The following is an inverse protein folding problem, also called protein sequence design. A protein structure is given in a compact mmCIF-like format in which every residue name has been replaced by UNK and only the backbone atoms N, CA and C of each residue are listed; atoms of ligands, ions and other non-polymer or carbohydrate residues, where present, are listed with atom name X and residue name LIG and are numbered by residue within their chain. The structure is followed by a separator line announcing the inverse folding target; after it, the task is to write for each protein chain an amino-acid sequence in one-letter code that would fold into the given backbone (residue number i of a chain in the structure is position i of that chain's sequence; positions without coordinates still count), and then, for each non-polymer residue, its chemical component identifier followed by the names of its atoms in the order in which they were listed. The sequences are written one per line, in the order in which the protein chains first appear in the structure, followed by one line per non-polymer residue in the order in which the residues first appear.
data_IF_643391574780
#
_entry.id   IF_643391574780
#
_cell.length_a   1.000
_cell.length_b   1.000
_cell.length_c   1.000
_cell.angle_alpha   90.00
_cell.angle_beta   90.00
_cell.angle_gamma   90.00
#
_symmetry.space_group_name_H-M   'P 1'
#
loop_
_entity.id
_entity.type
_entity.pdbx_description
1 polymer ?
#
# COMPACT_ATOMS: atom_id res chain seq x y z
N UNK A 1 12.73 -20.87 29.28
CA UNK A 1 13.02 -19.71 28.97
C UNK A 1 14.36 -18.89 28.54
N UNK A 2 15.72 -19.77 29.29
CA UNK A 2 16.81 -18.84 28.79
C UNK A 2 16.84 -19.64 27.19
N UNK A 3 16.96 -20.61 26.51
CA UNK A 3 16.81 -20.83 25.01
C UNK A 3 15.53 -20.16 24.29
N UNK A 4 14.41 -20.06 24.84
CA UNK A 4 13.43 -19.34 24.11
C UNK A 4 13.94 -17.78 23.65
N UNK A 5 14.92 -16.81 25.06
CA UNK A 5 15.49 -16.44 25.00
C UNK A 5 16.28 -15.53 24.13
N UNK A 6 17.25 -17.01 24.22
CA UNK A 6 18.54 -16.94 22.96
C UNK A 6 17.81 -17.02 21.57
N UNK A 7 17.04 -17.52 20.80
CA UNK A 7 16.46 -17.98 19.78
C UNK A 7 15.72 -16.01 19.68
N UNK A 8 15.30 -15.26 20.40
CA UNK A 8 14.98 -14.59 20.35
C UNK A 8 15.82 -13.20 19.76
N UNK A 9 16.68 -13.08 20.29
CA UNK A 9 18.02 -12.65 20.44
C UNK A 9 18.55 -12.82 18.98
N UNK A 10 18.91 -14.35 18.84
CA UNK A 10 19.03 -14.43 17.11
C UNK A 10 18.10 -14.31 15.72
N UNK A 11 17.16 -14.27 16.20
CA UNK A 11 15.92 -14.15 15.42
C UNK A 11 15.94 -12.11 15.34
N UNK A 12 16.30 -11.69 15.85
CA UNK A 12 16.51 -10.48 16.02
C UNK A 12 17.76 -9.46 15.14
N UNK A 13 18.55 -10.38 15.51
CA UNK A 13 20.06 -10.27 15.16
C UNK A 13 19.68 -10.50 13.30
N UNK A 14 18.89 -11.51 12.92
CA UNK A 14 19.36 -11.73 11.40
C UNK A 14 18.17 -10.56 10.42
N UNK A 15 17.52 -10.01 11.28
CA UNK A 15 17.07 -8.75 10.07
C UNK A 15 15.72 -9.33 9.86
N UNK A 16 14.68 -8.44 9.09
CA UNK A 16 13.61 -9.36 8.04
C UNK A 16 13.90 -10.00 7.33
N UNK A 17 13.18 -11.20 6.95
CA UNK A 17 13.40 -12.26 5.57
C UNK A 17 12.40 -11.85 5.03
N UNK A 18 12.65 -12.01 3.62
CA UNK A 18 11.40 -11.69 2.78
C UNK A 18 11.39 -12.95 1.62
N UNK A 19 10.32 -13.65 1.07
CA UNK A 19 10.69 -14.72 0.14
C UNK A 19 9.59 -14.36 -0.50
N UNK A 20 9.20 -14.47 -1.94
CA UNK A 20 8.29 -14.40 -2.99
C UNK A 20 7.82 -16.20 -3.02
N UNK A 21 6.89 -16.78 -2.94
CA UNK A 21 6.05 -18.17 -3.33
C UNK A 21 5.34 -17.91 -4.63
N UNK A 22 5.43 -18.19 -6.14
CA UNK A 22 5.02 -18.49 -6.86
C UNK A 22 4.47 -19.64 -7.06
N UNK A 23 3.31 -20.20 -6.50
CA UNK A 23 2.98 -22.06 -6.76
C UNK A 23 2.59 -21.54 -7.70
N UNK A 24 2.68 -23.11 -8.81
CA UNK A 24 2.45 -23.16 -10.24
C UNK A 24 1.06 -22.82 -9.93
N UNK A 25 0.31 -22.44 -11.17
CA UNK A 25 -1.33 -21.74 -10.97
C UNK A 25 -1.28 -20.46 -10.41
N UNK A 26 -2.84 -19.99 -10.35
CA UNK A 26 -2.76 -18.08 -10.41
C UNK A 26 -2.39 -18.61 -8.58
N UNK A 27 -2.12 -17.12 -8.46
CA UNK A 27 -1.87 -16.45 -7.53
C UNK A 27 -0.22 -16.31 -7.14
N UNK A 28 0.00 -15.32 -6.12
CA UNK A 28 1.47 -15.35 -5.72
C UNK A 28 1.38 -14.87 -3.96
N UNK A 29 2.12 -15.27 -3.51
CA UNK A 29 2.39 -14.84 -1.89
C UNK A 29 4.02 -14.18 -1.67
N UNK A 30 3.47 -13.19 -1.30
CA UNK A 30 4.72 -11.90 -0.33
C UNK A 30 5.00 -12.43 0.72
N UNK A 31 5.80 -13.16 1.52
CA UNK A 31 5.96 -13.36 3.17
C UNK A 31 7.34 -12.45 3.34
N UNK A 32 6.74 -11.62 4.36
CA UNK A 32 7.69 -11.31 5.29
C UNK A 32 7.76 -11.52 6.74
N UNK A 33 8.67 -12.05 6.92
CA UNK A 33 8.72 -12.34 8.54
C UNK A 33 9.84 -11.28 9.16
N UNK A 34 8.97 -10.74 10.00
CA UNK A 34 9.42 -9.30 10.96
C UNK A 34 10.10 -9.76 12.53
N UNK A 35 11.18 -9.64 12.48
CA UNK A 35 11.84 -10.34 14.24
C UNK A 35 11.04 -9.38 15.12
N UNK A 36 11.33 -10.23 16.35
CA UNK A 36 10.66 -9.61 18.08
C UNK A 36 11.21 -8.65 18.19
N UNK A 37 10.92 -7.56 18.61
CA UNK A 37 11.82 -6.16 19.36
C UNK A 37 12.46 -6.84 20.20
N UNK A 38 13.98 -6.72 20.63
CA UNK A 38 14.41 -6.98 22.00
C UNK A 38 13.84 -6.64 22.91
N UNK A 39 13.17 -5.10 22.98
CA UNK A 39 12.30 -5.09 24.77
C UNK A 39 10.47 -5.55 24.80
N UNK A 40 10.18 -6.32 23.96
CA UNK A 40 9.35 -7.47 23.99
C UNK A 40 9.57 -8.97 24.38
N UNK A 41 9.57 -9.02 25.48
CA UNK A 41 9.70 -10.08 26.47
C UNK A 41 8.42 -11.14 26.14
N UNK A 42 7.50 -10.73 25.97
CA UNK A 42 5.81 -11.23 26.03
C UNK A 42 5.38 -11.42 24.27
N UNK A 43 4.31 -12.55 24.05
CA UNK A 43 4.17 -12.89 22.69
C UNK A 43 3.73 -11.54 21.98
N UNK A 44 3.49 -11.45 21.03
CA UNK A 44 4.37 -12.56 20.13
C UNK A 44 6.04 -12.48 19.49
N UNK A 45 6.67 -13.34 19.08
CA UNK A 45 8.01 -13.31 19.11
C UNK A 45 8.01 -13.12 17.97
N UNK A 46 7.75 -13.12 17.01
CA UNK A 46 7.41 -12.87 15.18
C UNK A 46 6.62 -11.89 15.22
N UNK A 47 6.49 -11.59 13.64
CA UNK A 47 4.77 -11.50 12.61
C UNK A 47 5.36 -11.60 11.56
N UNK A 48 4.25 -12.83 10.59
CA UNK A 48 4.62 -12.85 9.43
C UNK A 48 3.65 -12.13 8.89
N UNK A 49 3.95 -11.47 7.40
CA UNK A 49 3.24 -10.77 6.70
C UNK A 49 2.48 -11.36 5.33
N UNK A 50 1.68 -11.80 5.22
CA UNK A 50 1.27 -12.27 3.30
C UNK A 50 0.60 -11.40 2.92
N UNK A 51 1.42 -11.07 1.68
CA UNK A 51 0.55 -10.13 0.78
C UNK A 51 0.13 -9.39 1.28
N UNK A 52 1.00 -8.19 2.45
CA UNK A 52 1.00 -6.60 2.61
C UNK A 52 -0.20 -7.13 3.67
N UNK A 53 -1.63 -8.00 4.06
CA UNK A 53 -2.63 -7.22 4.35
C UNK A 53 -2.53 -8.70 5.66
N UNK A 54 -2.02 -10.17 5.57
CA UNK A 54 -2.83 -10.89 6.59
C UNK A 54 -1.22 -10.69 7.79
N UNK A 55 -1.76 -9.77 8.54
CA UNK A 55 -0.56 -10.11 9.87
C UNK A 55 -0.76 -10.96 11.15
N UNK A 56 0.36 -12.18 11.09
CA UNK A 56 0.29 -13.09 11.59
C UNK A 56 0.96 -12.93 12.91
N UNK A 57 0.72 -13.50 13.97
CA UNK A 57 1.63 -12.99 14.99
C UNK A 57 1.93 -14.67 15.11
N UNK A 58 3.51 -14.82 15.36
CA UNK A 58 4.67 -15.76 15.18
C UNK A 58 5.05 -16.30 16.39
N UNK A 59 4.57 -17.25 16.90
CA UNK A 59 5.29 -18.00 18.47
C UNK A 59 6.84 -18.28 17.51
N UNK A 60 7.78 -18.55 19.26
CA UNK A 60 9.75 -18.75 18.48
C UNK A 60 9.86 -19.83 17.36
N UNK A 61 8.91 -20.89 17.85
CA UNK A 61 9.67 -22.40 16.70
C UNK A 61 9.46 -21.86 15.44
N UNK A 62 8.08 -21.02 15.52
CA UNK A 62 7.41 -21.27 14.32
C UNK A 62 8.18 -19.98 12.93
N UNK A 63 8.52 -19.24 13.81
CA UNK A 63 8.91 -18.11 13.52
C UNK A 63 10.64 -18.58 12.96
N UNK A 64 11.22 -19.29 13.75
CA UNK A 64 12.93 -20.20 12.95
C UNK A 64 12.25 -20.98 11.92
N UNK A 65 11.43 -21.53 11.70
CA UNK A 65 10.67 -22.74 10.48
C UNK A 65 10.81 -21.50 9.69
N UNK A 66 10.01 -20.89 9.81
CA UNK A 66 9.76 -19.76 8.79
C UNK A 66 10.82 -19.54 8.04
N UNK A 67 11.95 -18.62 8.85
CA UNK A 67 12.63 -18.06 8.45
C UNK A 67 13.90 -19.17 7.47
N UNK A 68 14.23 -20.22 8.17
CA UNK A 68 14.80 -21.39 7.40
C UNK A 68 14.20 -22.02 6.00
N UNK A 69 12.69 -22.03 5.88
CA UNK A 69 11.79 -22.07 4.61
C UNK A 69 12.01 -21.09 4.01
N UNK A 70 12.10 -19.44 4.39
CA UNK A 70 12.39 -18.96 3.27
C UNK A 70 13.49 -18.05 2.65
N UNK A 71 14.30 -18.58 3.94
CA UNK A 71 15.91 -18.54 3.47
C UNK A 71 16.40 -19.95 2.15
N UNK A 72 15.86 -20.84 2.50
CA UNK A 72 16.03 -21.90 1.26
C UNK A 72 15.00 -21.52 0.08
N UNK A 73 14.13 -21.29 0.05
CA UNK A 73 13.06 -20.82 -1.16
C UNK A 73 14.09 -19.68 -2.14
N UNK A 74 14.54 -18.75 -0.94
CA UNK A 74 15.39 -17.35 -1.77
C UNK A 74 17.04 -18.40 -2.27
N UNK A 75 17.45 -19.28 -1.67
CA UNK A 75 17.98 -20.11 -2.58
C UNK A 75 18.27 -21.08 -3.63
N UNK A 76 17.26 -20.92 -3.27
CA UNK A 76 16.87 -22.06 -4.57
C UNK A 76 16.35 -21.30 -6.14
N UNK A 77 15.06 -20.05 -5.55
CA UNK A 77 14.82 -19.57 -6.49
C UNK A 77 15.18 -17.80 -6.86
N UNK A 78 16.18 -17.71 -7.19
CA UNK A 78 16.85 -16.25 -7.37
C UNK A 78 16.40 -15.48 -8.61
N UNK A 79 16.03 -15.70 -8.85
CA UNK A 79 14.80 -15.11 -10.14
C UNK A 79 13.43 -15.65 -9.69
N UNK A 80 12.70 -14.42 -9.45
CA UNK A 80 10.89 -14.85 -9.68
C UNK A 80 10.30 -15.39 -10.65
N UNK A 81 9.69 -16.79 -10.80
CA UNK A 81 9.29 -17.69 -11.27
C UNK A 81 8.27 -18.60 -10.47
N UNK A 82 7.28 -18.98 -11.66
CA UNK A 82 6.53 -20.01 -10.79
C UNK A 82 7.46 -21.39 -10.21
N UNK A 83 6.94 -22.08 -9.11
CA UNK A 83 7.42 -22.92 -8.46
C UNK A 83 6.77 -24.50 -8.46
N UNK A 84 6.83 -25.39 -8.82
CA UNK A 84 5.91 -26.74 -8.98
C UNK A 84 6.21 -27.06 -7.93
N UNK A 85 5.36 -27.97 -7.52
CA UNK A 85 5.20 -28.71 -6.17
C UNK A 85 5.82 -29.00 -5.88
N UNK A 86 6.83 -30.41 -6.30
CA UNK A 86 7.55 -31.26 -6.11
C UNK A 86 9.03 -30.46 -5.53
N UNK A 87 9.11 -29.04 -5.86
CA UNK A 87 10.08 -28.42 -5.79
C UNK A 87 9.94 -27.59 -4.31
N UNK A 88 8.86 -27.24 -4.24
CA UNK A 88 8.41 -26.91 -2.95
C UNK A 88 8.63 -28.39 -1.68
N UNK A 89 8.13 -28.96 -2.40
CA UNK A 89 9.27 -30.33 -1.42
C UNK A 89 10.08 -30.95 -0.96
N UNK A 90 10.71 -30.55 -2.23
CA UNK A 90 12.14 -30.46 -2.22
C UNK A 90 12.62 -29.56 -1.42
N UNK A 91 12.35 -28.34 -1.30
CA UNK A 91 12.88 -27.08 -0.58
C UNK A 91 12.52 -27.97 0.69
N UNK A 92 11.19 -28.15 1.33
CA UNK A 92 10.50 -28.56 2.54
C UNK A 92 11.90 -29.77 3.41
N UNK A 93 11.72 -30.43 2.09
CA UNK A 93 12.53 -32.13 2.47
C UNK A 93 14.08 -31.09 3.54
N UNK A 94 14.62 -30.36 2.23
CA UNK A 94 15.88 -29.88 3.09
C UNK A 94 15.88 -28.86 4.04
N UNK A 95 15.03 -27.98 4.47
CA UNK A 95 14.76 -27.76 6.17
C UNK A 95 14.52 -28.30 6.71
N UNK A 96 13.81 -29.34 6.48
CA UNK A 96 13.26 -30.57 7.73
C UNK A 96 14.76 -31.36 8.30
N UNK A 97 15.55 -31.29 6.94
CA UNK A 97 16.97 -32.15 7.11
C UNK A 97 18.19 -31.13 8.29
N UNK A 98 17.80 -30.15 7.64
CA UNK A 98 19.05 -28.93 8.44
C UNK A 98 18.37 -28.33 9.61
N UNK A 99 17.24 -28.47 10.01
CA UNK A 99 16.75 -28.08 11.47
C UNK A 99 16.38 -29.75 12.09
N UNK A 100 16.77 -30.69 11.79
CA UNK A 100 16.61 -32.14 12.60
C UNK A 100 18.13 -32.17 12.91
N UNK A 101 19.26 -32.21 12.04
CA UNK A 101 20.88 -31.82 12.11
C UNK A 101 21.02 -31.11 13.09
N UNK A 102 20.66 -29.96 13.05
CA UNK A 102 20.56 -28.85 14.40
C UNK A 102 20.25 -28.70 15.60
N UNK A 103 19.09 -29.68 15.67
CA UNK A 103 17.75 -30.14 17.10
C UNK A 103 17.66 -31.36 16.97
N UNK A 104 17.90 -32.27 17.36
CA UNK A 104 17.63 -34.08 16.65
C UNK A 104 16.46 -33.72 17.53
N UNK A 105 16.39 -33.56 19.04
CA UNK A 105 14.91 -33.65 19.50
C UNK A 105 13.65 -32.64 19.40
N UNK A 106 13.50 -31.87 18.21
CA UNK A 106 12.62 -31.30 17.71
C UNK A 106 11.48 -32.03 17.28
N UNK A 107 10.24 -31.86 17.90
CA UNK A 107 9.17 -33.13 17.70
C UNK A 107 8.28 -31.88 16.51
N UNK A 108 7.47 -32.60 15.70
CA UNK A 108 6.34 -32.49 14.56
C UNK A 108 6.98 -30.97 13.45
N UNK A 109 8.67 -30.80 13.52
CA UNK A 109 9.11 -29.52 12.52
C UNK A 109 8.22 -30.00 11.15
N UNK A 110 7.73 -31.57 10.87
CA UNK A 110 7.32 -31.57 9.45
C UNK A 110 5.84 -31.35 9.38
N UNK A 111 5.25 -31.27 10.22
CA UNK A 111 4.00 -31.16 10.55
C UNK A 111 3.50 -29.49 10.85
N UNK A 112 4.55 -29.03 11.27
CA UNK A 112 4.31 -27.57 11.80
C UNK A 112 4.87 -27.09 10.01
N UNK A 113 6.48 -27.15 9.40
CA UNK A 113 6.31 -26.58 8.26
C UNK A 113 5.43 -26.66 7.36
N UNK A 114 4.56 -28.10 7.06
CA UNK A 114 3.41 -28.19 5.82
C UNK A 114 2.50 -27.28 6.08
N UNK A 115 2.06 -27.14 7.64
CA UNK A 115 1.01 -26.38 7.83
C UNK A 115 1.68 -24.84 7.66
N UNK A 116 2.32 -24.77 7.65
CA UNK A 116 2.90 -22.91 7.40
C UNK A 116 2.91 -23.01 5.81
N UNK A 117 3.58 -23.72 4.72
CA UNK A 117 4.05 -23.60 3.90
C UNK A 117 2.26 -24.11 2.47
N UNK A 118 1.49 -24.68 3.89
CA UNK A 118 -0.10 -24.76 2.87
C UNK A 118 -1.12 -23.49 3.44
N UNK A 119 -0.53 -22.52 4.29
CA UNK A 119 -0.92 -21.39 4.57
C UNK A 119 -0.95 -20.71 3.83
N UNK A 120 0.88 -20.59 3.60
CA UNK A 120 1.44 -19.39 2.46
C UNK A 120 0.01 -19.55 1.15
N UNK A 121 0.51 -21.32 0.42
CA UNK A 121 -0.13 -21.24 -0.62
C UNK A 121 -1.59 -20.85 -0.72
N UNK A 122 -2.43 -21.26 0.55
CA UNK A 122 -3.70 -21.24 0.54
C UNK A 122 -4.11 -19.14 0.39
N UNK A 123 -3.49 -19.22 1.46
CA UNK A 123 -3.32 -17.45 0.83
C UNK A 123 -3.18 -16.46 -0.69
N UNK A 124 -2.36 -17.17 -1.16
CA UNK A 124 -1.41 -16.92 -2.44
C UNK A 124 -2.57 -17.23 -3.46
N UNK A 125 -3.61 -18.27 -3.36
CA UNK A 125 -4.14 -18.65 -3.97
C UNK A 125 -5.53 -18.28 -3.71
N UNK A 126 -6.13 -17.16 -2.58
CA UNK A 126 -6.71 -16.75 -2.16
C UNK A 126 -8.18 -17.74 -1.76
N UNK A 127 -7.58 -18.71 -1.36
CA UNK A 127 -8.43 -19.92 -0.77
C UNK A 127 -9.20 -19.41 0.03
N UNK A 128 -10.57 -19.79 0.39
CA UNK A 128 -11.61 -18.83 1.55
C UNK A 128 -11.20 -19.54 2.62
N UNK A 129 -10.89 -20.48 3.04
CA UNK A 129 -10.51 -21.44 4.03
C UNK A 129 -9.50 -21.07 4.96
N UNK A 130 -8.60 -19.87 3.95
CA UNK A 130 -7.25 -19.24 4.61
C UNK A 130 -7.33 -17.79 4.55
N UNK A 131 -9.06 -17.16 4.12
CA UNK A 131 -9.05 -16.05 4.07
C UNK A 131 -9.50 -15.48 5.35
N UNK A 132 -10.00 -16.81 5.98
CA UNK A 132 -10.82 -16.53 7.38
C UNK A 132 -9.57 -17.33 8.47
N UNK A 133 -8.33 -17.44 8.31
CA UNK A 133 -6.76 -17.46 9.14
C UNK A 133 -7.23 -17.21 10.46
N UNK A 134 -8.23 -16.93 11.13
CA UNK A 134 -8.35 -16.20 12.36
C UNK A 134 -8.28 -14.79 12.54
N UNK A 135 -8.79 -14.19 12.72
CA UNK A 135 -8.66 -12.30 13.00
C UNK A 135 -7.16 -12.30 13.19
N UNK A 136 -6.50 -11.81 11.98
CA UNK A 136 -5.14 -11.52 12.00
C UNK A 136 -5.29 -10.19 12.93
N UNK A 137 -3.72 -9.76 13.10
CA UNK A 137 -3.62 -8.72 13.85
C UNK A 137 -4.03 -7.80 13.13
N UNK A 138 -4.74 -6.71 13.98
CA UNK A 138 -5.13 -5.22 13.22
C UNK A 138 -3.80 -4.35 13.22
N UNK A 139 -3.61 -3.58 12.35
CA UNK A 139 -2.35 -2.70 12.21
C UNK A 139 -2.21 -1.88 12.92
N UNK A 140 -2.99 -1.44 14.55
CA UNK A 140 -2.96 -0.93 15.64
C UNK A 140 -2.19 -1.87 16.71
N UNK A 141 -2.70 -3.45 16.91
CA UNK A 141 -1.75 -4.66 17.48
C UNK A 141 -0.82 -4.56 16.90
N UNK A 142 -0.46 -4.81 15.76
CA UNK A 142 0.73 -4.88 15.23
C UNK A 142 1.77 -3.24 15.20
N UNK A 143 1.15 -2.13 15.44
CA UNK A 143 1.82 -1.06 15.61
C UNK A 143 2.92 -1.47 16.91
N UNK A 144 2.77 -2.17 18.06
CA UNK A 144 3.38 -2.61 18.94
C UNK A 144 5.09 -2.92 18.41
N UNK A 145 5.11 -3.93 17.29
CA UNK A 145 5.96 -4.44 17.03
C UNK A 145 6.72 -3.68 15.85
N UNK A 146 6.23 -2.92 15.13
CA UNK A 146 6.78 -1.63 13.91
C UNK A 146 7.98 -0.97 14.78
N UNK A 147 8.67 -1.22 13.96
CA UNK A 147 9.99 -0.04 14.21
C UNK A 147 9.91 0.73 12.51
N UNK A 148 9.25 0.49 11.37
CA UNK A 148 8.43 1.31 10.16
C UNK A 148 7.48 1.32 10.17
N UNK A 149 6.94 2.12 9.18
CA UNK A 149 5.03 1.98 8.78
C UNK A 149 5.10 0.67 7.91
N UNK A 150 4.35 0.27 7.83
CA UNK A 150 3.93 -0.96 6.95
C UNK A 150 3.51 -0.30 5.37
N UNK A 151 3.47 0.70 5.09
CA UNK A 151 3.96 1.31 3.92
C UNK A 151 4.91 2.15 3.69
N UNK A 152 5.58 2.50 2.41
CA UNK A 152 5.72 3.65 2.37
C UNK A 152 5.60 4.17 0.79
N UNK A 153 4.57 5.69 0.83
CA UNK A 153 4.49 6.32 -0.44
C UNK A 153 5.54 6.87 -0.76
N UNK A 154 6.18 6.70 -2.13
CA UNK A 154 7.40 7.24 -2.54
C UNK A 154 6.51 8.05 -3.89
N UNK A 155 6.88 9.65 -3.59
CA UNK A 155 6.24 10.59 -4.63
C UNK A 155 7.81 10.56 -5.35
N UNK A 156 8.00 9.84 -6.15
CA UNK A 156 8.71 9.79 -7.50
C UNK A 156 8.30 10.55 -8.14
N UNK A 157 8.12 11.41 -8.81
CA UNK A 157 7.74 12.12 -9.80
C UNK A 157 7.36 13.65 -8.91
N UNK A 158 8.13 14.79 -9.28
CA UNK A 158 7.77 15.90 -8.61
C UNK A 158 6.70 16.72 -9.23
N UNK A 159 5.86 17.27 -8.63
CA UNK A 159 4.22 18.40 -9.10
C UNK A 159 5.17 19.52 -9.94
N UNK A 160 5.84 20.14 -9.19
CA UNK A 160 6.26 21.36 -10.08
C UNK A 160 8.18 21.14 -10.24
N UNK A 161 8.50 21.72 -11.45
CA UNK A 161 10.03 21.46 -11.55
C UNK A 161 10.52 23.45 -11.74
N UNK A 162 11.43 23.69 -10.59
CA UNK A 162 11.14 25.31 -10.54
C UNK A 162 9.99 25.97 -10.54
N UNK A 163 9.62 26.56 -11.33
CA UNK A 163 8.00 27.27 -11.68
C UNK A 163 7.19 26.69 -11.98
N UNK A 164 7.78 25.39 -13.14
CA UNK A 164 6.91 25.17 -14.50
C UNK A 164 6.27 23.25 -13.60
N UNK A 165 5.14 23.71 -13.71
CA UNK A 165 4.31 22.31 -13.44
C UNK A 165 4.38 21.46 -14.21
N UNK A 166 4.96 20.06 -13.96
CA UNK A 166 5.58 19.10 -14.70
C UNK A 166 4.08 17.95 -14.66
N UNK A 167 3.62 17.71 -13.58
CA UNK A 167 2.65 16.63 -14.04
C UNK A 167 1.45 16.61 -15.08
N UNK A 168 1.16 16.04 -15.96
CA UNK A 168 0.56 16.17 -17.28
C UNK A 168 -1.18 16.35 -16.83
N UNK A 169 -1.77 16.85 -16.06
CA UNK A 169 -3.13 17.02 -15.83
C UNK A 169 -2.72 18.19 -14.47
N UNK A 170 -3.82 19.12 -14.03
CA UNK A 170 -4.27 20.12 -13.28
C UNK A 170 -5.09 20.21 -12.40
N UNK A 171 -5.60 19.06 -12.26
CA UNK A 171 -6.54 19.01 -11.01
C UNK A 171 -7.00 20.18 -10.14
N UNK A 172 -8.34 20.16 -10.05
CA UNK A 172 -8.98 21.37 -9.54
C UNK A 172 -8.87 20.93 -7.47
N UNK A 173 -8.77 19.49 -7.11
CA UNK A 173 -8.80 19.28 -6.06
C UNK A 173 -7.15 18.56 -5.57
N UNK A 174 -6.12 19.17 -6.28
CA UNK A 174 -5.30 18.24 -6.18
C UNK A 174 -4.58 18.97 -5.03
N UNK A 175 -3.93 17.70 -4.07
CA UNK A 175 -3.17 17.77 -2.99
C UNK A 175 -2.22 19.29 -2.72
N UNK A 176 -1.51 19.01 -3.66
CA UNK A 176 -0.03 19.63 -4.10
C UNK A 176 0.17 20.94 -5.00
N UNK A 177 -1.27 21.67 -4.94
CA UNK A 177 -1.89 22.25 -5.89
C UNK A 177 -1.06 23.58 -5.37
N UNK A 178 -1.37 24.43 -3.97
CA UNK A 178 -0.65 25.22 -3.47
C UNK A 178 1.00 25.50 -3.20
N UNK A 179 1.62 24.02 -3.90
CA UNK A 179 2.97 24.38 -3.21
C UNK A 179 3.76 25.78 -3.45
N UNK A 180 4.46 26.46 -2.51
CA UNK A 180 4.72 27.79 -2.50
C UNK A 180 5.53 28.20 -3.86
N UNK A 181 6.64 27.48 -3.63
CA UNK A 181 8.07 27.54 -4.50
C UNK A 181 7.94 26.00 -5.23
N UNK A 182 8.61 26.09 -6.60
CA UNK A 182 8.97 24.58 -7.16
C UNK A 182 9.59 23.88 -6.17
N UNK A 183 8.96 22.73 -6.21
CA UNK A 183 9.10 20.96 -5.42
C UNK A 183 10.41 21.26 -5.48
N UNK A 184 10.96 20.69 -6.76
CA UNK A 184 12.23 20.43 -7.19
C UNK A 184 12.98 21.83 -7.98
N UNK A 185 13.91 21.82 -8.10
CA UNK A 185 14.84 22.65 -9.05
C UNK A 185 14.98 21.18 -9.91
N UNK A 186 15.49 21.35 -11.31
CA UNK A 186 15.82 20.90 -12.11
C UNK A 186 16.81 19.71 -12.06
N UNK A 187 17.78 20.20 -11.45
CA UNK A 187 18.83 19.00 -11.09
C UNK A 187 18.98 18.42 -9.83
N UNK A 188 17.73 18.76 -9.19
CA UNK A 188 17.36 18.16 -8.15
C UNK A 188 16.68 16.63 -8.12
N UNK A 189 16.05 16.82 -9.19
CA UNK A 189 15.33 15.62 -9.75
C UNK A 189 16.38 14.63 -9.15
N UNK A 190 16.16 13.67 -8.48
CA UNK A 190 16.68 12.13 -8.07
C UNK A 190 16.56 11.41 -8.93
N UNK A 191 17.88 11.15 -9.68
CA UNK A 191 18.30 10.24 -10.33
C UNK A 191 17.53 8.61 -9.97
N UNK A 192 17.79 7.61 -10.51
CA UNK A 192 17.10 6.04 -10.47
C UNK A 192 18.33 5.74 -9.50
N UNK A 193 18.89 5.90 -9.35
CA UNK A 193 20.31 5.26 -8.66
C UNK A 193 20.23 5.78 -7.03
N UNK A 194 19.88 7.13 -7.00
CA UNK A 194 19.27 7.53 -5.58
C UNK A 194 17.45 7.02 -5.13
N UNK A 195 16.37 6.90 -6.09
CA UNK A 195 15.79 5.72 -5.62
C UNK A 195 15.84 4.78 -5.67
N UNK A 196 16.54 3.80 -5.88
CA UNK A 196 16.94 2.15 -5.59
C UNK A 196 17.47 2.46 -4.17
N UNK A 197 18.28 3.42 -3.68
CA UNK A 197 19.35 3.38 -2.81
C UNK A 197 17.93 3.87 -1.57
N UNK A 198 16.68 4.49 -1.65
CA UNK A 198 15.56 4.82 -0.62
C UNK A 198 14.76 3.47 -0.86
N UNK A 199 14.73 2.65 -2.00
CA UNK A 199 13.86 1.35 -1.82
C UNK A 199 14.92 0.58 -0.65
N UNK A 200 16.53 0.00 -1.08
CA UNK A 200 17.20 -0.46 -0.43
C UNK A 200 17.03 -0.03 0.84
N UNK A 201 16.82 0.87 1.21
CA UNK A 201 16.49 1.43 2.91
C UNK A 201 15.41 1.12 3.23
N UNK A 202 14.16 1.17 2.65
CA UNK A 202 13.10 0.70 2.95
C UNK A 202 12.70 -1.10 3.24
N UNK A 203 13.84 -1.73 2.48
CA UNK A 203 13.62 -2.87 2.62
C UNK A 203 14.46 -3.25 3.59
N UNK A 204 15.95 -2.38 4.03
CA UNK A 204 16.07 -3.04 5.37
C UNK A 204 15.85 -2.99 6.81
N UNK A 205 14.46 -1.84 6.64
CA UNK A 205 13.55 -1.04 7.86
C UNK A 205 12.69 -2.16 7.87
N UNK A 206 12.59 -3.33 7.08
CA UNK A 206 11.19 -4.54 7.25
C UNK A 206 10.09 -3.67 6.16
N UNK A 207 10.09 -2.16 5.82
CA UNK A 207 8.68 -1.68 5.13
C UNK A 207 7.86 -2.87 4.12
N UNK A 208 7.07 -3.43 4.20
CA UNK A 208 6.37 -4.48 3.63
C UNK A 208 6.01 -4.02 2.38
N UNK A 209 5.66 -2.47 1.83
CA UNK A 209 4.73 -2.18 0.75
C UNK A 209 5.26 -1.06 0.46
N UNK A 210 5.44 -0.57 -0.80
CA UNK A 210 5.50 0.87 -1.38
C UNK A 210 4.58 0.92 -2.65
N UNK A 211 4.62 2.27 -2.55
CA UNK A 211 3.00 2.61 -3.00
C UNK A 211 4.61 3.71 -4.28
N UNK A 212 4.68 3.98 -5.40
CA UNK A 212 5.20 4.88 -6.43
C UNK A 212 3.44 5.94 -6.98
N UNK A 213 3.60 6.83 -6.31
CA UNK A 213 3.48 8.36 -6.46
C UNK A 213 3.93 8.98 -6.98
N UNK A 214 3.33 10.71 -6.67
CA UNK A 214 4.00 12.24 -6.84
C UNK A 214 3.00 12.70 -7.54
N UNK A 215 3.49 13.86 -8.24
CA UNK A 215 2.78 14.70 -9.41
C UNK A 215 1.90 13.13 -10.29
N UNK A 216 2.66 13.11 -11.16
CA UNK A 216 2.04 11.82 -12.01
C UNK A 216 3.33 10.99 -12.09
N UNK A 217 3.63 9.74 -11.59
CA UNK A 217 4.56 8.59 -12.06
C UNK A 217 5.24 8.21 -12.82
N UNK A 218 3.85 8.29 -13.80
CA UNK A 218 4.31 7.82 -15.34
C UNK A 218 5.33 8.88 -16.08
N UNK A 219 5.37 9.45 -15.84
CA UNK A 219 6.28 10.96 -16.44
C UNK A 219 7.61 10.46 -16.02
N UNK A 220 7.86 9.75 -15.36
CA UNK A 220 9.02 9.25 -14.95
C UNK A 220 9.53 8.04 -16.42
N UNK A 221 10.79 8.29 -17.31
CA UNK A 221 10.56 6.74 -18.12
C UNK A 221 11.35 5.87 -17.77
N UNK A 222 12.40 5.97 -16.28
CA UNK A 222 12.89 4.53 -15.29
C UNK A 222 11.62 3.72 -14.46
N UNK A 223 10.01 4.64 -14.26
CA UNK A 223 9.05 3.76 -13.55
C UNK A 223 9.11 2.58 -13.40
N UNK A 224 9.11 1.90 -14.59
CA UNK A 224 9.07 0.18 -14.66
C UNK A 224 10.12 -0.09 -13.95
N UNK A 225 11.27 0.26 -14.81
CA UNK A 225 12.71 -0.46 -13.64
C UNK A 225 12.45 -0.27 -12.26
N UNK A 226 11.81 0.93 -11.81
CA UNK A 226 11.73 0.76 -10.18
C UNK A 226 10.95 0.00 -9.80
N UNK A 227 10.25 -0.14 -10.44
CA UNK A 227 9.02 -1.28 -9.80
C UNK A 227 9.64 -2.75 -9.77
N UNK A 228 10.14 -2.93 -11.06
CA UNK A 228 10.65 -3.86 -11.46
C UNK A 228 11.94 -4.55 -9.61
N UNK A 229 12.74 -3.48 -9.87
CA UNK A 229 13.39 -3.38 -8.53
C UNK A 229 13.17 -3.49 -7.18
N UNK A 230 11.72 -3.50 -7.16
CA UNK A 230 11.07 -3.43 -5.99
C UNK A 230 10.52 -4.89 -5.78
N UNK A 231 10.47 -5.70 -6.25
CA UNK A 231 10.06 -6.77 -6.20
C UNK A 231 9.81 -8.08 -5.14
N UNK A 232 11.01 -7.48 -4.05
CA UNK A 232 11.36 -7.23 -2.39
C UNK A 232 9.59 -7.14 -1.82
N UNK A 233 8.64 -6.08 -2.51
CA UNK A 233 7.77 -4.98 -1.97
C UNK A 233 6.36 -5.88 -2.22
N UNK A 234 5.32 -5.89 -1.67
CA UNK A 234 4.02 -5.25 -2.62
C UNK A 234 3.94 -3.98 -2.91
N UNK A 235 3.94 -4.38 -4.41
CA UNK A 235 4.38 -2.70 -4.83
C UNK A 235 2.82 -2.38 -5.61
N UNK A 236 2.52 -0.80 -5.46
CA UNK A 236 1.17 0.03 -6.01
C UNK A 236 1.43 1.21 -6.90
N UNK A 237 0.81 1.19 -7.90
CA UNK A 237 0.69 2.18 -8.33
C UNK A 237 -0.01 3.60 -8.31
N UNK A 238 0.01 4.70 -8.19
CA UNK A 238 -0.97 6.04 -8.03
C UNK A 238 -0.77 6.57 -9.50
N UNK A 239 -1.96 6.07 -10.03
CA UNK A 239 -1.92 7.18 -11.14
C UNK A 239 -3.25 8.41 -11.66
N UNK A 240 -2.78 8.85 -12.49
CA UNK A 240 -4.37 9.46 -13.57
C UNK A 240 -4.33 8.92 -14.66
N UNK A 241 -3.73 7.37 -15.32
CA UNK A 241 -3.93 6.65 -15.97
C UNK A 241 -3.75 7.08 -17.87
N UNK A 242 -3.10 8.13 -17.81
CA UNK A 242 -3.01 9.04 -18.88
C UNK A 242 -2.24 8.57 -19.94
N UNK A 243 -1.03 7.68 -19.76
CA UNK A 243 -0.19 7.22 -20.43
C UNK A 243 0.33 5.54 -20.44
N UNK A 244 -0.94 5.19 -20.16
CA UNK A 244 -1.57 3.76 -20.09
C UNK A 244 -1.70 3.36 -20.85
N UNK A 245 -0.75 3.36 -21.99
CA UNK A 245 -1.00 2.72 -23.36
C UNK A 245 -0.96 1.02 -23.12
N UNK A 246 -1.26 -0.36 -24.06
CA UNK A 246 -1.28 -1.49 -23.74
C UNK A 246 -0.34 -2.01 -23.51
N UNK A 247 1.04 -1.33 -24.17
CA UNK A 247 2.58 -1.67 -24.44
C UNK A 247 2.92 -1.31 -22.86
N UNK A 248 2.57 -0.18 -22.45
CA UNK A 248 3.09 0.10 -21.16
C UNK A 248 2.93 -0.29 -19.94
N UNK A 249 1.33 -0.81 -20.19
CA UNK A 249 0.49 -1.96 -18.98
C UNK A 249 1.40 -3.23 -18.97
N UNK A 250 1.73 -3.58 -19.71
CA UNK A 250 2.22 -5.03 -19.90
C UNK A 250 3.46 -4.85 -18.95
N UNK A 251 4.65 -4.18 -19.68
CA UNK A 251 5.43 -3.64 -19.27
C UNK A 251 5.35 -3.85 -17.62
N UNK A 252 4.50 -2.89 -16.94
CA UNK A 252 4.10 -2.87 -15.50
C UNK A 252 3.81 -4.14 -14.79
N UNK A 253 3.06 -5.10 -15.91
CA UNK A 253 2.13 -6.55 -15.38
C UNK A 253 3.96 -7.10 -15.36
N UNK A 254 4.65 -7.44 -16.37
CA UNK A 254 5.73 -8.15 -16.36
C UNK A 254 6.57 -7.68 -15.29
N UNK A 255 6.86 -6.51 -15.24
CA UNK A 255 7.53 -6.08 -13.92
C UNK A 255 7.14 -6.26 -12.37
N UNK A 256 6.04 -6.90 -12.38
CA UNK A 256 5.18 -7.65 -11.01
C UNK A 256 4.85 -6.60 -10.34
N UNK A 257 4.23 -5.41 -11.09
CA UNK A 257 3.51 -4.69 -10.26
C UNK A 257 1.97 -5.29 -9.68
N UNK A 258 2.13 -5.06 -8.18
CA UNK A 258 1.06 -5.71 -7.45
C UNK A 258 -0.80 -5.14 -7.87
N UNK A 259 -0.78 -3.90 -7.82
CA UNK A 259 -1.77 -3.18 -8.01
C UNK A 259 -1.54 -1.98 -8.70
N UNK A 260 -2.53 -1.58 -9.49
CA UNK A 260 -2.46 -0.37 -10.06
C UNK A 260 -3.95 0.38 -9.33
N UNK A 261 -3.98 1.75 -8.85
CA UNK A 261 -4.99 2.55 -8.34
C UNK A 261 -4.90 4.20 -9.61
N UNK A 262 -6.37 3.94 -10.34
CA UNK A 262 -6.65 4.64 -11.46
C UNK A 262 -7.52 5.81 -10.71
N UNK A 263 -7.21 7.59 -10.77
CA UNK A 263 -7.71 8.29 -10.61
C UNK A 263 -9.05 8.55 -11.77
N UNK A 264 -10.09 8.83 -11.71
CA UNK A 264 -11.24 8.50 -12.79
C UNK A 264 -12.41 9.72 -11.67
N UNK A 265 -12.56 10.86 -12.12
CA UNK A 265 -13.83 11.42 -11.56
C UNK A 265 -15.01 11.40 -11.58
N UNK A 266 -15.55 11.14 -12.87
CA UNK A 266 -16.84 10.77 -13.24
C UNK A 266 -16.88 9.91 -15.13
N UNK A 267 -17.84 9.24 -14.91
CA UNK A 267 -18.47 8.82 -15.91
C UNK A 267 -18.76 9.68 -17.50
N UNK A 268 -18.84 11.08 -16.97
CA UNK A 268 -19.34 12.13 -17.69
C UNK A 268 -17.71 12.75 -18.44
N UNK A 269 -17.23 12.64 -19.59
CA UNK A 269 -15.96 13.44 -20.33
C UNK A 269 -16.16 14.74 -19.20
N UNK A 270 -16.77 15.39 -19.90
CA UNK A 270 -17.28 17.08 -19.49
C UNK A 270 -16.94 17.20 -18.00
N UNK A 271 -16.95 16.46 -17.35
CA UNK A 271 -17.24 16.59 -15.79
C UNK A 271 -15.85 16.15 -15.13
N UNK A 272 -15.11 14.85 -15.95
CA UNK A 272 -13.84 14.87 -15.52
C UNK A 272 -12.82 15.76 -16.18
N UNK A 273 -13.10 15.91 -17.81
CA UNK A 273 -12.06 16.77 -17.75
C UNK A 273 -11.76 18.16 -17.43
N UNK A 274 -12.99 18.64 -17.27
CA UNK A 274 -12.56 19.94 -15.38
C UNK A 274 -12.49 19.70 -15.05
N UNK A 275 -12.53 18.59 -13.74
CA UNK A 275 -12.17 18.31 -12.90
C UNK A 275 -10.74 18.16 -12.85
N UNK A 276 -10.04 17.68 -13.57
CA UNK A 276 -8.62 17.40 -14.01
C UNK A 276 -8.07 18.38 -14.70
N UNK A 277 -8.36 19.50 -15.57
CA UNK A 277 -7.99 20.22 -15.61
C UNK A 277 -7.24 20.32 -17.28
N UNK A 278 -7.44 18.90 -18.10
CA UNK A 278 -7.58 18.30 -19.12
C UNK A 278 -8.48 17.75 -20.01
N UNK A 279 -8.31 18.68 -21.41
CA UNK A 279 -9.36 18.32 -22.65
C UNK A 279 -8.92 16.85 -22.87
N UNK A 280 -10.21 16.01 -23.45
CA UNK A 280 -9.57 14.75 -23.84
C UNK A 280 -8.93 13.89 -22.77
N UNK A 281 -8.88 13.96 -21.27
CA UNK A 281 -8.10 13.18 -20.38
C UNK A 281 -8.95 12.24 -19.99
N UNK A 282 -10.52 12.10 -20.14
CA UNK A 282 -11.45 11.09 -19.68
C UNK A 282 -11.35 10.15 -20.90
N UNK A 283 -11.07 10.32 -21.52
CA UNK A 283 -10.69 9.27 -22.93
C UNK A 283 -9.71 8.17 -22.89
N UNK A 284 -8.77 9.08 -22.41
CA UNK A 284 -7.55 8.58 -22.37
C UNK A 284 -7.10 8.00 -20.85
N UNK A 285 -7.76 8.58 -19.82
CA UNK A 285 -7.72 7.84 -18.64
C UNK A 285 -8.12 6.28 -18.50
N UNK A 286 -9.97 6.50 -19.28
CA UNK A 286 -10.72 5.39 -19.86
C UNK A 286 -9.69 3.67 -20.08
N UNK A 287 -9.18 4.73 -21.48
CA UNK A 287 -8.40 3.75 -22.21
C UNK A 287 -7.20 3.04 -21.29
N UNK A 288 -6.84 3.90 -20.21
CA UNK A 288 -5.74 3.61 -19.75
C UNK A 288 -6.14 2.08 -18.42
N UNK A 289 -7.34 2.07 -17.81
CA UNK A 289 -7.89 1.66 -17.45
C UNK A 289 -8.23 0.36 -17.79
N UNK A 290 -8.66 0.16 -19.16
CA UNK A 290 -8.67 -1.02 -19.70
C UNK A 290 -7.61 -2.05 -20.34
N UNK A 291 -6.76 -0.82 -20.84
CA UNK A 291 -5.47 -1.92 -21.56
C UNK A 291 -5.04 -2.92 -20.07
N UNK A 292 -5.21 -1.66 -18.43
CA UNK A 292 -4.54 -2.39 -17.27
C UNK A 292 -5.33 -4.12 -16.93
N UNK A 293 -6.58 -3.68 -16.94
CA UNK A 293 -7.80 -4.80 -16.69
C UNK A 293 -7.10 -5.91 -17.77
N UNK A 294 -7.46 -5.53 -18.86
CA UNK A 294 -7.07 -6.62 -20.63
C UNK A 294 -5.63 -7.01 -20.46
N UNK A 295 -4.80 -6.62 -19.52
CA UNK A 295 -3.70 -7.39 -19.22
C UNK A 295 -3.32 -8.23 -17.84
N UNK A 296 -4.29 -8.05 -17.19
CA UNK A 296 -4.53 -8.75 -16.21
C UNK A 296 -4.02 -8.08 -14.68
N UNK A 297 -3.66 -6.55 -14.70
CA UNK A 297 -3.28 -5.99 -13.61
C UNK A 297 -4.45 -5.57 -12.75
N UNK A 298 -4.28 -5.95 -11.35
CA UNK A 298 -5.46 -5.57 -10.16
C UNK A 298 -5.59 -4.09 -10.04
N UNK A 299 -6.70 -3.45 -10.81
CA UNK A 299 -7.17 -2.26 -11.13
C UNK A 299 -8.15 -1.87 -10.07
N UNK A 300 -7.55 -0.83 -9.09
CA UNK A 300 -8.73 -0.07 -8.69
C UNK A 300 -9.20 1.36 -9.66
N UNK A 301 -10.07 1.58 -9.32
CA UNK A 301 -10.64 3.09 -9.58
C UNK A 301 -10.70 3.99 -8.40
N UNK A 302 -10.28 4.90 -8.30
CA UNK A 302 -11.03 5.95 -6.80
C UNK A 302 -11.00 7.65 -7.46
N UNK A 303 -12.66 7.26 -6.75
CA UNK A 303 -13.23 8.70 -7.12
C UNK A 303 -13.25 9.68 -6.00
N UNK A 304 -12.47 10.74 -5.78
CA UNK A 304 -12.87 11.97 -4.83
C UNK A 304 -14.29 12.38 -5.15
N UNK A 305 -15.18 12.52 -4.90
CA UNK A 305 -16.62 12.94 -4.05
C UNK A 305 -16.58 14.48 -3.88
N UNK A 306 -17.40 14.69 -5.27
CA UNK A 306 -18.13 16.41 -4.68
C UNK A 306 -19.49 16.42 -5.21
N UNK A 307 -20.18 17.49 -4.79
CA UNK A 307 -21.08 18.01 -5.61
C UNK A 307 -21.47 18.01 -7.26
N UNK A 308 -20.48 17.90 -8.08
CA UNK A 308 -20.33 18.10 -9.29
C UNK A 308 -20.58 16.66 -9.93
N UNK A 309 -19.86 15.39 -9.18
CA UNK A 309 -19.93 14.12 -9.54
C UNK A 309 -20.50 12.89 -8.66
N UNK A 310 -21.43 13.49 -7.42
CA UNK A 310 -22.51 12.44 -6.51
C UNK A 310 -23.24 11.71 -7.28
N UNK A 311 -23.38 11.69 -8.60
CA UNK A 311 -24.34 10.70 -9.13
C UNK A 311 -23.02 9.06 -9.18
N UNK A 312 -22.30 9.08 -8.53
CA UNK A 312 -21.56 7.79 -8.14
C UNK A 312 -22.03 6.51 -8.16
N UNK A 313 -23.33 6.24 -8.32
CA UNK A 313 -24.18 4.89 -8.81
C UNK A 313 -23.74 4.21 -10.15
N UNK A 314 -23.91 5.22 -10.79
CA UNK A 314 -23.74 5.38 -12.42
C UNK A 314 -22.10 5.25 -12.73
N UNK A 315 -21.44 6.07 -12.23
CA UNK A 315 -19.62 5.93 -12.19
C UNK A 315 -19.80 4.29 -11.96
N UNK A 316 -20.25 3.68 -11.14
CA UNK A 316 -19.82 2.17 -11.01
C UNK A 316 -20.27 1.15 -11.66
N UNK A 317 -21.45 1.53 -12.56
CA UNK A 317 -22.23 0.73 -13.68
C UNK A 317 -20.79 0.97 -14.75
N UNK A 318 -20.69 2.08 -15.05
CA UNK A 318 -19.69 2.59 -16.45
C UNK A 318 -18.48 1.36 -15.88
N UNK A 319 -18.10 1.40 -15.09
CA UNK A 319 -16.26 1.11 -14.29
C UNK A 319 -16.72 -0.76 -14.60
N UNK A 320 -18.11 -1.03 -13.83
CA UNK A 320 -18.51 -2.77 -14.24
C UNK A 320 -18.47 -2.80 -15.73
N UNK A 321 -18.87 -1.71 -16.74
CA UNK A 321 -18.66 -2.40 -18.21
C UNK A 321 -17.18 -2.56 -18.45
N UNK A 322 -16.28 -1.86 -17.54
CA UNK A 322 -14.76 -1.50 -18.03
C UNK A 322 -14.22 -3.08 -17.44
N UNK A 323 -15.05 -3.59 -16.50
CA UNK A 323 -13.96 -4.80 -15.34
C UNK A 323 -13.67 -4.55 -14.75
N UNK A 324 -13.71 -2.96 -14.30
CA UNK A 324 -13.22 -2.90 -12.87
C UNK A 324 -14.26 -3.58 -11.70
N UNK A 325 -13.52 -3.96 -10.66
CA UNK A 325 -14.44 -4.99 -9.62
C UNK A 325 -13.94 -4.08 -8.31
N UNK A 326 -12.79 -3.15 -8.31
CA UNK A 326 -12.74 -2.81 -6.72
C UNK A 326 -12.61 -1.55 -6.66
N UNK A 327 -13.06 -0.60 -6.33
CA UNK A 327 -13.52 0.80 -6.09
C UNK A 327 -13.36 1.61 -5.00
N UNK A 328 -12.71 2.52 -4.66
CA UNK A 328 -12.56 3.73 -3.55
C UNK A 328 -13.20 5.03 -4.03
N UNK A 329 -13.93 5.38 -2.84
CA UNK A 329 -14.50 7.31 -2.97
C UNK A 329 -13.74 7.44 -1.65
N UNK A 330 -13.93 8.77 -2.03
CA UNK A 330 -13.69 9.63 -0.75
C UNK A 330 -14.01 11.03 -1.13
N UNK A 331 -14.19 11.77 0.80
CA UNK A 331 -14.37 13.20 0.84
C UNK A 331 -13.10 13.56 0.20
N UNK A 332 -12.92 14.60 0.86
CA UNK A 332 -11.76 16.06 -0.34
C UNK A 332 -11.16 16.22 1.58
N UNK A 333 -9.90 15.90 1.42
CA UNK A 333 -9.02 16.32 2.45
C UNK A 333 -8.32 17.53 2.06
N UNK A 334 -8.66 18.57 3.22
CA UNK A 334 -8.35 19.99 3.03
C UNK A 334 -7.03 20.03 2.88
N UNK A 335 -6.60 20.28 1.97
CA UNK A 335 -5.23 20.41 1.12
C UNK A 335 -4.98 20.88 -0.07
N UNK A 336 -4.11 21.33 -0.03
CA UNK A 336 -4.24 21.98 -2.09
C UNK A 336 -5.32 22.54 -2.15
N UNK A 337 -5.67 22.50 -3.37
CA UNK A 337 -6.44 22.97 -4.49
C UNK A 337 -8.05 22.49 -3.87
N UNK A 338 -8.19 21.47 -2.95
CA UNK A 338 -9.62 20.91 -2.36
C UNK A 338 -9.90 22.33 -1.26
N UNK A 339 -8.72 22.33 -0.51
CA UNK A 339 -8.97 23.99 0.30
C UNK A 339 -10.39 24.56 -0.66
N UNK A 340 -9.89 25.29 -1.78
CA UNK A 340 -10.89 26.06 -1.92
C UNK A 340 -12.35 25.61 -2.76
N UNK A 341 -12.48 24.19 -3.19
CA UNK A 341 -13.76 23.59 -3.38
C UNK A 341 -14.71 23.27 -2.14
N UNK A 342 -13.32 23.33 -1.02
CA UNK A 342 -14.54 23.12 0.28
C UNK A 342 -15.18 24.97 0.77
N UNK A 343 -14.06 25.57 0.36
CA UNK A 343 -14.59 26.93 1.06
C UNK A 343 -15.81 27.66 -0.07
N UNK A 344 -15.69 27.29 -1.77
CA UNK A 344 -17.21 27.29 -2.01
C UNK A 344 -18.08 26.67 -2.38
N UNK A 345 -18.11 25.63 -1.18
CA UNK A 345 -19.26 25.49 -0.73
C UNK A 345 -19.48 23.65 -1.60
N UNK A 346 -18.92 23.12 -2.48
CA UNK A 346 -19.08 22.19 -3.39
C UNK A 346 -18.75 20.94 -3.02
N UNK A 347 -18.80 20.84 -1.83
CA UNK A 347 -18.17 19.86 -1.07
C UNK A 347 -19.64 18.94 -0.54
N UNK A 348 -19.99 17.74 -0.68
CA UNK A 348 -20.79 17.09 0.00
C UNK A 348 -20.77 17.32 1.18
N UNK A 349 -22.36 17.44 1.93
CA UNK A 349 -22.90 17.96 3.17
C UNK A 349 -22.71 15.98 3.59
N UNK A 350 -22.97 16.26 5.28
CA UNK A 350 -22.69 14.10 5.69
C UNK A 350 -23.63 13.77 4.77
N UNK A 351 -24.97 14.37 4.90
CA UNK A 351 -26.04 13.51 4.60
C UNK A 351 -26.15 13.11 3.20
N UNK A 352 -25.59 14.56 2.35
CA UNK A 352 -25.32 13.58 0.51
C UNK A 352 -24.12 13.11 0.52
N UNK A 353 -23.21 12.91 1.19
CA UNK A 353 -22.17 11.80 1.12
C UNK A 353 -23.29 10.24 1.92
N UNK A 354 -23.90 10.62 2.54
CA UNK A 354 -24.34 9.41 3.25
C UNK A 354 -25.60 8.55 2.22
N UNK A 355 -26.21 9.48 1.41
CA UNK A 355 -27.26 9.22 0.37
C UNK A 355 -26.30 8.50 -0.72
N UNK A 356 -25.33 9.34 -1.21
CA UNK A 356 -24.78 9.25 -2.15
C UNK A 356 -23.79 7.74 -2.10
N UNK A 357 -23.25 7.26 -0.81
CA UNK A 357 -22.36 5.67 -1.00
C UNK A 357 -23.65 4.82 -0.42
N UNK A 358 -24.98 5.25 0.21
CA UNK A 358 -25.91 4.65 0.02
C UNK A 358 -26.31 3.39 -1.04
N UNK A 359 -26.49 4.76 -2.08
CA UNK A 359 -27.32 4.17 -3.54
C UNK A 359 -25.66 3.08 -4.39
N UNK A 360 -24.66 4.39 -3.71
CA UNK A 360 -23.46 3.23 -4.30
C UNK A 360 -23.24 1.48 -3.71
N UNK A 361 -22.99 1.72 -2.73
CA UNK A 361 -23.10 0.39 -2.31
C UNK A 361 -24.31 -0.97 -2.59
N UNK A 362 -25.29 -0.31 -2.47
CA UNK A 362 -26.36 -1.23 -3.45
C UNK A 362 -26.36 -1.25 -4.66
N UNK A 363 -25.98 -0.22 -5.53
CA UNK A 363 -25.38 -1.05 -6.74
C UNK A 363 -24.09 -1.88 -7.12
N UNK A 364 -22.89 -1.35 -6.23
CA UNK A 364 -21.99 -2.23 -5.84
C UNK A 364 -21.86 -3.84 -5.57
N UNK A 365 -22.87 -4.14 -4.94
CA UNK A 365 -23.48 -5.22 -4.37
C UNK A 365 -24.13 -5.94 -5.34
N UNK A 366 -25.22 -5.57 -6.28
CA UNK A 366 -25.96 -5.93 -7.34
C UNK A 366 -24.65 -5.89 -8.77
N UNK A 367 -23.73 -5.52 -8.74
CA UNK A 367 -22.78 -5.70 -9.54
C UNK A 367 -21.64 -6.90 -8.94
N UNK A 368 -21.61 -7.28 -8.37
CA UNK A 368 -20.65 -7.90 -7.62
C UNK A 368 -18.80 -7.01 -7.58
N UNK A 369 -18.89 -5.78 -7.21
CA UNK A 369 -17.80 -5.01 -6.80
C UNK A 369 -18.12 -4.88 -5.28
N UNK A 370 -16.49 -4.43 -5.33
CA UNK A 370 -15.63 -3.95 -4.10
C UNK A 370 -15.74 -2.75 -3.80
N UNK A 371 -16.54 -1.86 -2.92
CA UNK A 371 -16.24 -0.28 -2.79
C UNK A 371 -15.80 -0.09 -1.39
N UNK A 372 -14.94 0.58 -1.41
CA UNK A 372 -14.18 1.28 0.03
C UNK A 372 -14.33 2.90 0.11
N UNK A 373 -14.87 2.86 1.24
CA UNK A 373 -14.86 4.54 1.52
C UNK A 373 -13.51 5.10 2.31
N UNK A 374 -13.08 5.66 1.96
CA UNK A 374 -11.51 5.86 2.46
C UNK A 374 -10.94 7.56 2.99
N UNK A 375 -11.88 7.96 3.46
CA UNK A 375 -11.91 9.20 3.95
C UNK A 375 -12.50 9.57 5.84
N UNK A 376 -11.53 9.46 6.49
CA UNK A 376 -12.12 9.47 7.73
C UNK A 376 -12.83 10.57 7.97
N UNK A 377 -14.27 10.66 8.85
CA UNK A 377 -14.42 12.38 9.17
C UNK A 377 -15.77 12.70 8.37
N UNK A 378 -16.32 12.09 7.09
CA UNK A 378 -17.09 12.45 6.22
C UNK A 378 -18.71 12.06 6.65
N UNK A 379 -17.95 10.41 7.08
CA UNK A 379 -19.65 9.87 6.82
C UNK A 379 -19.65 9.22 9.10
N UNK A 380 -20.49 9.34 9.46
CA UNK A 380 -20.10 8.70 11.32
C UNK A 380 -19.88 6.84 11.22
N UNK A 381 -19.43 6.62 12.06
CA UNK A 381 -18.96 5.08 12.37
C UNK A 381 -20.48 4.09 12.22
N UNK A 382 -21.28 4.74 13.02
CA UNK A 382 -22.83 4.32 12.57
C UNK A 382 -23.26 4.33 10.97
N UNK A 383 -23.20 4.76 10.47
CA UNK A 383 -23.26 4.85 9.53
C UNK A 383 -22.60 4.60 8.37
N UNK A 384 -21.20 4.36 8.63
CA UNK A 384 -20.46 2.97 7.94
C UNK A 384 -20.58 1.59 7.85
N UNK A 385 -21.04 1.46 9.28
CA UNK A 385 -21.77 0.13 9.84
C UNK A 385 -22.94 -0.35 9.60
N UNK A 386 -24.02 0.96 9.25
CA UNK A 386 -25.10 0.35 8.44
C UNK A 386 -25.13 0.48 6.93
N UNK A 387 -23.81 0.80 6.65
CA UNK A 387 -23.75 0.35 4.88
C UNK A 387 -22.98 -1.17 5.08
N UNK A 388 -22.37 -1.75 5.55
CA UNK A 388 -21.33 -2.47 6.02
C UNK A 388 -20.01 -2.17 5.12
N UNK A 389 -19.47 -0.83 5.68
CA UNK A 389 -18.21 0.03 5.10
C UNK A 389 -17.48 -0.82 6.25
N UNK A 390 -15.70 -0.38 6.09
CA UNK A 390 -14.94 -0.68 6.70
C UNK A 390 -14.54 0.97 7.05
N UNK A 391 -14.55 1.33 8.74
CA UNK A 391 -14.36 2.25 8.97
C UNK A 391 -12.46 2.95 8.44
N UNK A 392 -12.86 3.79 7.84
CA UNK A 392 -11.65 4.58 7.46
C UNK A 392 -10.74 4.57 8.74
N UNK A 393 -9.81 4.71 8.81
CA UNK A 393 -8.41 5.06 9.87
C UNK A 393 -7.64 5.88 9.17
N UNK A 394 -7.01 6.98 10.12
CA UNK A 394 -5.91 7.65 9.49
C UNK A 394 -4.36 6.87 9.93
N UNK A 395 -4.07 6.20 8.85
CA UNK A 395 -2.61 6.15 8.75
C UNK A 395 -1.46 6.48 8.70
N UNK A 396 -1.65 7.92 8.92
CA UNK A 396 -0.10 8.63 9.19
C UNK A 396 0.78 8.25 10.55
N UNK A 397 2.07 8.39 10.06
CA UNK A 397 3.01 7.38 11.01
C UNK A 397 2.65 5.75 11.39
N UNK A 398 1.91 5.70 10.71
CA UNK A 398 1.32 3.98 11.92
C UNK A 398 1.33 3.36 10.41
N UNK A 399 0.22 3.14 9.56
CA UNK A 399 0.62 1.99 8.21
C UNK A 399 0.90 2.60 7.14
N UNK A 400 1.14 3.71 6.97
CA UNK A 400 1.84 4.50 6.05
C UNK A 400 2.62 5.93 6.56
N UNK A 401 3.61 6.14 5.57
CA UNK A 401 4.09 7.37 5.37
C UNK A 401 4.71 7.91 4.27
N UNK A 402 5.27 8.81 4.06
CA UNK A 402 5.62 9.36 2.25
C UNK A 402 7.18 9.85 2.44
N UNK A 403 7.62 9.84 1.10
CA UNK A 403 8.53 10.37 0.88
C UNK A 403 9.02 11.20 -0.67
N UNK A 404 9.07 12.65 -0.35
CA UNK A 404 8.95 13.35 -0.84
C UNK A 404 9.60 13.73 -2.40
N UNK A 405 10.03 13.66 -3.48
CA UNK A 405 10.57 13.45 -4.48
C UNK A 405 12.15 14.92 -4.05
N UNK A 406 12.23 15.63 -3.05
CA UNK A 406 13.26 15.95 -2.03
C UNK A 406 14.49 14.58 -1.31
N UNK A 407 13.53 13.72 -1.26
CA UNK A 407 13.75 12.68 0.32
C UNK A 407 13.39 12.92 1.75
N UNK A 408 12.59 14.24 2.03
CA UNK A 408 11.95 14.22 3.10
C UNK A 408 10.83 13.59 3.45
N UNK A 409 10.88 13.15 4.38
CA UNK A 409 9.73 12.55 4.93
C UNK A 409 8.55 12.95 6.05
N UNK A 410 8.00 12.50 5.56
CA UNK A 410 6.22 13.14 5.77
C UNK A 410 5.40 12.42 6.36
N UNK A 411 4.52 12.60 7.24
CA UNK A 411 3.38 11.52 7.91
C UNK A 411 2.54 10.81 6.68
N UNK A 412 2.33 11.60 5.67
CA UNK A 412 1.58 10.95 4.68
C UNK A 412 1.72 12.05 3.58
N UNK A 413 1.35 11.41 2.43
CA UNK A 413 1.32 12.46 1.23
C UNK A 413 -0.07 13.74 1.21
N UNK A 414 -0.39 13.83 2.17
CA UNK A 414 -1.13 14.57 2.24
C UNK A 414 -0.83 15.83 2.96
N UNK A 415 0.14 15.49 3.62
CA UNK A 415 1.08 16.55 4.76
C UNK A 415 2.54 17.59 3.71
N UNK A 416 2.18 17.40 2.93
CA UNK A 416 2.90 17.94 1.96
C UNK A 416 3.56 19.42 1.84
N UNK A 417 2.86 19.83 2.66
CA UNK A 417 2.88 21.75 3.06
C UNK A 417 2.98 21.92 4.39
N UNK A 418 3.24 20.83 5.53
CA UNK A 418 3.29 20.97 6.69
C UNK A 418 4.35 20.82 7.25
N UNK A 419 4.75 19.73 8.25
CA UNK A 419 5.80 19.48 8.97
C UNK A 419 7.34 18.39 8.64
N UNK A 420 8.31 18.43 7.93
CA UNK A 420 9.43 17.37 8.14
C UNK A 420 9.68 16.81 8.93
N UNK A 421 9.53 15.30 8.65
CA UNK A 421 9.66 14.54 9.93
C UNK A 421 11.57 14.29 9.79
N UNK A 422 11.97 14.49 8.78
CA UNK A 422 13.73 14.76 8.66
C UNK A 422 14.01 13.92 7.50
N UNK A 423 15.42 14.10 6.62
CA UNK A 423 15.06 13.53 5.14
C UNK A 423 15.91 11.89 5.31
N UNK A 424 15.38 10.90 4.42
CA UNK A 424 15.51 9.79 4.43
C UNK A 424 16.56 9.68 4.04
N UNK A 425 17.36 10.45 3.33
CA UNK A 425 18.97 9.71 2.95
C UNK A 425 19.78 10.31 3.89
N UNK A 426 19.80 10.89 4.74
CA UNK A 426 20.77 11.71 5.55
C UNK A 426 20.28 12.18 7.02
N UNK A 427 19.03 11.55 7.46
CA UNK A 427 18.38 11.56 8.95
C UNK A 427 18.66 10.22 9.25
N UNK A 428 19.14 9.82 10.57
CA UNK A 428 18.85 8.00 11.13
C UNK A 428 17.80 8.20 11.12
N UNK A 429 16.90 6.94 10.96
CA UNK A 429 15.87 6.04 10.78
C UNK A 429 15.22 6.44 11.98
N UNK A 430 15.60 6.24 13.37
CA UNK A 430 15.29 6.18 14.73
C UNK A 430 14.81 7.72 15.19
N UNK A 431 15.28 8.51 14.52
CA UNK A 431 15.21 9.72 14.42
C UNK A 431 13.63 10.54 14.01
N UNK A 432 13.74 9.80 12.77
CA UNK A 432 12.36 10.20 12.14
C UNK A 432 11.10 9.21 12.82
N UNK A 433 11.47 7.98 12.84
CA UNK A 433 10.19 7.21 13.30
C UNK A 433 10.28 7.60 15.34
N UNK A 434 10.78 7.83 15.55
CA UNK A 434 10.29 8.53 17.11
C UNK A 434 9.87 10.08 17.05
N UNK A 435 10.00 10.49 15.77
CA UNK A 435 9.76 12.36 15.64
C UNK A 435 8.85 12.36 16.64
N UNK A 436 8.48 13.02 17.51
CA UNK A 436 6.90 13.75 18.71
C UNK A 436 5.87 13.81 17.77
N UNK A 437 5.64 14.40 16.29
CA UNK A 437 4.66 13.93 15.89
C UNK A 437 4.25 12.22 15.55
N UNK A 438 5.17 11.21 15.11
CA UNK A 438 4.92 10.34 14.62
C UNK A 438 4.02 9.30 16.13
N UNK A 439 5.18 9.81 17.16
CA UNK A 439 4.74 9.27 18.40
C UNK A 439 3.46 9.50 18.85
N UNK A 440 2.70 10.57 18.75
CA UNK A 440 1.61 11.34 19.33
C UNK A 440 0.53 10.46 18.06
N UNK A 441 0.63 10.38 16.64
CA UNK A 441 -0.08 10.20 15.97
C UNK A 441 -0.43 8.65 16.17
N UNK A 442 1.03 7.48 16.63
CA UNK A 442 -0.12 6.07 16.99
C UNK A 442 -0.10 6.44 18.43
N UNK A 443 -0.19 7.16 19.31
CA UNK A 443 -0.84 6.82 20.60
C UNK A 443 -2.33 7.21 20.36
N UNK A 444 -2.50 8.34 18.85
CA UNK A 444 -4.10 8.60 18.83
C UNK A 444 -5.08 7.64 19.12
N UNK A 445 -6.05 7.25 19.66
CA UNK A 445 -7.26 6.39 19.23
C UNK A 445 -7.66 6.98 18.16
N UNK A 446 -8.38 5.79 17.46
CA UNK A 446 -8.45 5.80 16.01
C UNK A 446 -9.85 6.97 15.51
N UNK A 447 -9.33 7.56 15.16
CA UNK A 447 -9.22 9.19 14.57
C UNK A 447 -10.77 9.31 13.68
N UNK A 448 -11.87 9.74 13.92
CA UNK A 448 -12.91 9.77 13.16
C UNK A 448 -12.62 10.83 12.20
N UNK A 449 -11.67 11.55 12.70
CA UNK A 449 -11.38 12.76 11.25
C UNK A 449 -10.12 12.82 11.48
N UNK A 450 -9.76 13.33 10.31
CA UNK A 450 -8.38 13.31 9.73
C UNK A 450 -7.66 14.30 10.36
N UNK A 451 -6.55 14.61 10.91
CA UNK A 451 -5.61 15.43 12.01
C UNK A 451 -5.26 16.53 11.07
N UNK A 452 -5.04 16.56 9.93
CA UNK A 452 -4.72 17.89 8.99
C UNK A 452 -6.36 18.71 9.25
N UNK A 453 -7.73 18.69 9.33
CA UNK A 453 -8.65 19.39 9.27
C UNK A 453 -8.53 19.73 11.20
N UNK A 454 -7.56 19.01 12.05
CA UNK A 454 -7.86 19.41 13.36
C UNK A 454 -7.15 20.50 13.75
N UNK A 455 -5.96 20.66 12.92
CA UNK A 455 -4.40 21.33 13.24
C UNK A 455 -4.44 22.56 12.97
N UNK A 456 -5.08 22.45 11.68
CA UNK A 456 -5.85 24.22 11.35
C UNK A 456 -6.79 25.06 11.72
N UNK A 457 -7.76 24.54 12.80
CA UNK A 457 -8.56 25.19 13.36
C UNK A 457 -8.24 25.98 14.74
N UNK A 458 -7.05 25.66 15.57
CA UNK A 458 -5.69 25.53 16.12
C UNK A 458 -4.54 27.28 15.93
#
# INVERSE_FOLDING_TARGET
MLRSYLRQLQAHNQGVVHATLDPYGPGVARVHLIPPKPDLFEDPESVMIINGHHILPVGSSWSWVIREFLNALNEHIKVPREVLPEEVEKIKSEVIKSIRTLYPNVKDVEKDLTTIVNIIIGVAKGDPQFSQLGEGMSIREYSKYMSAPHRMDLLISPMKVGERWHCNQKCLNCYAADLPQGEVEKDGIFPTATWKRIIDKCRKLGIPQLTFTGGEPTMRNDLVELVEYSKWFITRLNTNGLKLDRKYAQRLYDASLDGIQITLYSHKPEIHDFLVGKSGGFYRTVVGIKNCVDVGLNVSVNTPLIKLNKDYSEMLKFLNDLGVIYTGCSGLIPTGGAKHTLKEGDALSNKEMFETISDAVEIAHKLGMDIQFTSPGWLTNEQLNQLGLSIPACGACLSNMAITPKGDVIPCQSWLHDEILGNFLTTPWEKIWNHPICKKMREMDDTEVCPLSQIKKS
#
